data_IF_263626956100
#
_entry.id   IF_263626956100
#
_cell.length_a   1.000
_cell.length_b   1.000
_cell.length_c   1.000
_cell.angle_alpha   90.00
_cell.angle_beta   90.00
_cell.angle_gamma   90.00
#
_symmetry.space_group_name_H-M   'P 1'
#
loop_
_entity.id
_entity.type
_entity.pdbx_description
1 polymer ?
#
# COMPACT_ATOMS: atom_id res chain seq x y z
N UNK A 1 0.99 -8.58 0.39
CA UNK A 1 -0.34 -8.98 -0.44
C UNK A 1 -0.96 -7.46 0.04
N UNK A 2 -1.79 -6.91 -1.12
CA UNK A 2 -3.12 -6.38 -0.64
C UNK A 2 -4.19 -7.03 -0.80
N UNK A 3 -5.61 -6.30 -0.57
CA UNK A 3 -6.70 -7.27 -0.41
C UNK A 3 -7.17 -6.91 -1.87
N UNK A 4 -6.53 -6.52 -2.89
CA UNK A 4 -7.20 -6.73 -4.43
C UNK A 4 -6.96 -8.08 -4.97
N UNK A 5 -5.00 -8.18 -4.20
CA UNK A 5 -4.55 -9.58 -4.85
C UNK A 5 -5.28 -10.69 -4.25
N UNK A 6 -6.09 -10.55 -2.79
CA UNK A 6 -6.64 -11.52 -1.87
C UNK A 6 -7.85 -12.41 -2.56
N UNK A 7 -8.70 -11.01 -2.98
CA UNK A 7 -10.03 -10.93 -3.71
C UNK A 7 -9.86 -11.98 -5.05
N UNK A 8 -9.15 -11.79 -5.69
CA UNK A 8 -8.87 -13.06 -6.60
C UNK A 8 -8.49 -13.92 -6.26
N UNK A 9 -8.53 -14.47 -5.61
CA UNK A 9 -8.50 -15.92 -4.60
C UNK A 9 -9.82 -16.46 -4.28
N UNK A 10 -10.56 -17.49 -5.00
CA UNK A 10 -12.20 -17.67 -4.39
C UNK A 10 -12.09 -18.47 -3.06
N UNK A 11 -10.69 -19.36 -3.00
CA UNK A 11 -10.40 -20.28 -1.27
C UNK A 11 -10.58 -19.07 -0.05
N UNK A 12 -10.11 -17.54 -0.35
CA UNK A 12 -10.29 -16.68 0.88
C UNK A 12 -11.12 -15.87 1.06
N UNK A 13 -12.33 -16.24 0.25
CA UNK A 13 -13.51 -15.81 0.30
C UNK A 13 -14.83 -15.62 1.45
N UNK A 14 -14.61 -16.98 2.49
CA UNK A 14 -14.81 -17.13 3.48
C UNK A 14 -13.70 -16.70 4.94
N UNK A 15 -12.99 -15.93 4.80
CA UNK A 15 -11.96 -15.37 5.71
C UNK A 15 -11.82 -13.69 5.85
N UNK A 16 -12.18 -13.13 6.63
CA UNK A 16 -11.83 -11.46 7.10
C UNK A 16 -10.54 -11.47 6.94
N UNK A 17 -10.41 -10.25 5.94
CA UNK A 17 -8.84 -9.45 5.34
C UNK A 17 -8.70 -8.78 6.66
N UNK A 18 -7.54 -8.83 6.94
CA UNK A 18 -7.18 -7.94 7.81
C UNK A 18 -5.69 -7.56 7.65
N UNK A 19 -5.27 -6.21 7.46
CA UNK A 19 -3.87 -5.41 7.65
C UNK A 19 -3.53 -5.17 8.98
N UNK A 20 -2.19 -5.16 8.80
CA UNK A 20 -1.39 -4.91 10.25
C UNK A 20 0.31 -4.37 10.10
N UNK A 21 0.34 -3.25 10.74
CA UNK A 21 2.02 -2.91 10.54
C UNK A 21 3.37 -3.94 10.37
N UNK A 22 3.08 -5.01 11.39
CA UNK A 22 4.37 -6.00 11.34
C UNK A 22 5.24 -4.72 12.16
N UNK A 23 5.52 -3.71 12.84
CA UNK A 23 6.00 -3.00 13.60
C UNK A 23 7.33 -3.38 14.30
N UNK A 24 8.16 -3.21 13.77
CA UNK A 24 9.59 -3.15 14.73
C UNK A 24 10.31 -2.34 15.24
N UNK A 25 9.71 -0.86 14.96
CA UNK A 25 10.12 0.35 14.91
C UNK A 25 8.95 1.35 15.48
N UNK A 26 8.97 2.35 16.39
CA UNK A 26 7.93 3.16 16.80
C UNK A 26 7.44 3.86 15.46
N UNK A 27 8.54 4.35 14.29
CA UNK A 27 8.68 5.09 13.25
C UNK A 27 7.75 3.98 12.22
N UNK A 28 7.59 2.95 12.14
CA UNK A 28 6.82 1.82 11.14
C UNK A 28 5.10 1.64 11.86
N UNK A 29 4.96 2.00 13.22
CA UNK A 29 3.84 1.41 13.20
C UNK A 29 2.27 2.35 12.86
N UNK A 30 1.35 1.38 12.29
CA UNK A 30 0.18 2.06 11.84
C UNK A 30 0.31 2.60 9.92
N UNK A 31 1.72 1.75 9.41
CA UNK A 31 1.82 1.62 7.98
C UNK A 31 0.75 0.81 7.65
N UNK A 32 0.34 0.03 8.00
CA UNK A 32 -0.65 -0.90 7.56
C UNK A 32 -1.75 -1.17 8.72
N UNK A 33 -3.35 -0.47 8.54
CA UNK A 33 -3.87 -1.05 9.99
C UNK A 33 -5.74 -1.23 9.14
N UNK A 34 -6.11 -2.17 10.29
CA UNK A 34 -7.73 -2.43 9.92
C UNK A 34 -8.80 -1.52 10.89
N UNK A 35 -9.79 -0.88 9.89
CA UNK A 35 -10.72 0.01 10.93
C UNK A 35 -11.74 -0.75 11.43
N UNK A 36 -12.56 -0.19 12.43
CA UNK A 36 -13.57 -1.51 13.38
C UNK A 36 -14.18 -0.19 13.33
N UNK A 37 -15.79 -0.87 13.55
CA UNK A 37 -16.73 0.10 13.79
C UNK A 37 -17.29 -1.09 15.12
N UNK A 38 -16.73 -1.12 16.29
CA UNK A 38 -16.89 -2.11 17.42
C UNK A 38 -16.27 -1.47 18.28
N UNK A 39 -17.40 -1.78 19.85
CA UNK A 39 -17.09 -2.20 21.35
C UNK A 39 -15.03 -2.20 21.26
N UNK A 40 -14.45 -1.62 22.07
CA UNK A 40 -13.13 -1.57 22.05
C UNK A 40 -12.72 -2.87 22.81
N UNK A 41 -13.23 -4.06 22.79
CA UNK A 41 -13.35 -4.90 23.69
C UNK A 41 -12.48 -6.37 22.76
N UNK A 42 -11.92 -7.48 23.20
CA UNK A 42 -11.32 -8.59 22.55
C UNK A 42 -13.05 -9.30 21.92
N UNK A 43 -13.89 -8.94 22.82
CA UNK A 43 -15.56 -10.02 22.35
C UNK A 43 -15.80 -9.58 21.15
N UNK A 44 -16.14 -8.47 20.99
CA UNK A 44 -16.63 -7.39 19.78
C UNK A 44 -15.55 -8.15 18.52
N UNK A 45 -14.20 -7.83 19.22
CA UNK A 45 -12.96 -7.84 17.73
C UNK A 45 -12.96 -9.29 17.23
N UNK A 46 -13.22 -10.30 18.41
CA UNK A 46 -13.16 -11.91 18.00
C UNK A 46 -14.54 -11.97 16.74
N UNK A 47 -15.52 -11.15 17.52
CA UNK A 47 -16.92 -10.78 15.85
C UNK A 47 -16.85 -10.49 14.99
N UNK A 48 -15.97 -9.52 14.66
CA UNK A 48 -16.01 -8.87 13.50
C UNK A 48 -14.77 -9.76 12.53
N UNK A 49 -14.29 -10.32 13.01
CA UNK A 49 -13.06 -11.18 12.37
C UNK A 49 -14.04 -12.67 11.64
N UNK A 50 -14.91 -12.76 12.40
CA UNK A 50 -15.60 -14.13 11.71
C UNK A 50 -16.98 -13.24 10.66
N UNK A 51 -16.98 -12.39 10.89
CA UNK A 51 -17.89 -11.62 9.83
C UNK A 51 -16.75 -11.00 8.24
N UNK A 52 -16.70 -11.80 6.99
CA UNK A 52 -16.09 -10.80 5.84
C UNK A 52 -16.89 -9.95 5.31
N UNK A 53 -17.87 -9.39 5.53
CA UNK A 53 -18.39 -9.07 4.50
C UNK A 53 -18.61 -7.54 4.34
N UNK A 54 -18.91 -7.01 3.31
CA UNK A 54 -19.11 -5.75 3.31
C UNK A 54 -20.17 -5.02 4.43
N UNK A 55 -20.20 -4.30 4.76
CA UNK A 55 -20.95 -3.31 5.68
C UNK A 55 -21.28 -3.36 6.98
N UNK A 56 -20.41 -4.67 7.71
CA UNK A 56 -20.40 -5.58 8.88
C UNK A 56 -19.23 -4.96 9.46
N UNK A 57 -19.04 -5.62 10.39
CA UNK A 57 -17.51 -4.26 11.61
C UNK A 57 -16.57 -3.76 11.46
N UNK A 58 -15.88 -4.68 10.09
CA UNK A 58 -14.54 -4.37 9.29
C UNK A 58 -14.98 -3.20 8.28
N UNK A 59 -14.71 -1.97 8.44
CA UNK A 59 -15.19 -0.99 7.53
C UNK A 59 -14.47 -0.79 6.38
N UNK A 60 -12.81 -1.03 6.75
CA UNK A 60 -11.99 -1.22 5.47
C UNK A 60 -10.38 -1.22 5.95
N UNK A 61 -9.14 -1.92 5.30
CA UNK A 61 -8.45 -1.77 5.36
C UNK A 61 -7.07 -0.65 5.48
N UNK A 62 -6.50 0.01 5.99
CA UNK A 62 -5.43 0.75 5.61
C UNK A 62 -4.24 -0.29 4.95
N UNK A 63 -3.69 0.17 3.89
CA UNK A 63 -2.54 -0.65 3.17
C UNK A 63 -1.44 0.56 2.38
N UNK A 64 -0.14 0.02 2.60
CA UNK A 64 0.88 0.73 1.74
C UNK A 64 0.42 0.10 -0.01
N UNK A 65 1.48 0.37 -0.33
CA UNK A 65 1.47 0.22 -2.05
C UNK A 65 2.31 -1.44 -1.86
N UNK A 66 1.96 -2.68 -1.96
CA UNK A 66 2.73 -3.88 -1.93
C UNK A 66 3.80 -4.20 -3.26
N UNK A 67 3.72 -2.72 -4.48
CA UNK A 67 4.65 -2.84 -5.33
C UNK A 67 6.04 -2.09 -4.76
N UNK A 68 6.13 -1.50 -3.68
CA UNK A 68 7.39 -0.76 -2.92
C UNK A 68 8.03 -2.57 -2.64
N UNK A 69 7.60 -3.43 -2.20
CA UNK A 69 7.62 -5.02 -1.98
C UNK A 69 9.44 -4.73 -2.55
N UNK A 70 10.10 -6.00 -2.17
CA UNK A 70 11.29 -6.18 -2.83
C UNK A 70 10.93 -7.23 -3.64
N UNK A 71 10.37 -7.86 -3.73
CA UNK A 71 10.03 -9.46 -4.49
C UNK A 71 8.60 -9.33 -5.25
N UNK A 72 7.96 -7.96 -4.95
CA UNK A 72 6.54 -8.11 -5.69
C UNK A 72 6.22 -8.45 -6.87
N UNK A 73 7.37 -8.36 -7.85
CA UNK A 73 7.38 -8.83 -9.62
C UNK A 73 8.49 -9.75 -9.23
N UNK A 74 8.51 -10.87 -10.48
CA UNK A 74 9.50 -11.44 -10.64
C UNK A 74 10.59 -10.57 -11.24
N UNK A 75 11.59 -10.80 -11.16
CA UNK A 75 12.73 -9.95 -12.26
C UNK A 75 14.86 -10.90 -11.52
N UNK A 76 14.89 -10.36 -12.12
CA UNK A 76 16.72 -10.84 -11.94
C UNK A 76 17.22 -9.68 -12.60
N UNK A 77 17.97 -9.47 -10.94
CA UNK A 77 18.51 -7.42 -10.23
C UNK A 77 19.79 -7.50 -10.85
N UNK A 78 20.71 -8.80 -11.91
CA UNK A 78 22.25 -8.69 -12.30
C UNK A 78 21.34 -7.84 -13.46
N UNK A 79 20.82 -8.59 -14.24
CA UNK A 79 20.18 -8.25 -15.66
C UNK A 79 19.22 -6.97 -15.91
N UNK A 80 18.92 -6.22 -14.75
CA UNK A 80 17.74 -5.25 -14.72
C UNK A 80 16.51 -6.16 -15.52
N UNK A 81 16.12 -6.97 -15.35
CA UNK A 81 15.45 -7.55 -16.01
C UNK A 81 14.09 -7.93 -15.06
N UNK A 82 12.92 -7.15 -15.50
CA UNK A 82 11.75 -7.09 -14.64
C UNK A 82 10.63 -7.94 -15.07
N UNK A 83 9.63 -8.67 -14.79
CA UNK A 83 8.87 -9.60 -15.39
C UNK A 83 7.13 -9.12 -15.03
N UNK A 84 6.34 -8.72 -15.16
CA UNK A 84 5.09 -8.03 -15.44
C UNK A 84 4.60 -9.76 -14.48
N UNK A 85 2.83 -9.59 -14.24
CA UNK A 85 2.23 -10.69 -13.78
C UNK A 85 1.61 -10.78 -14.69
N UNK A 86 1.25 -10.22 -15.67
CA UNK A 86 0.81 -10.73 -17.17
C UNK A 86 1.81 -11.57 -18.08
N UNK A 87 3.43 -11.14 -18.14
CA UNK A 87 4.23 -11.35 -18.46
C UNK A 87 4.50 -13.09 -17.94
N UNK A 88 4.22 -13.09 -16.24
CA UNK A 88 4.62 -14.30 -16.01
C UNK A 88 4.29 -15.69 -16.25
N UNK A 89 3.20 -15.24 -16.50
CA UNK A 89 2.21 -16.52 -16.76
C UNK A 89 2.36 -17.09 -18.64
N UNK A 90 3.19 -16.43 -18.64
CA UNK A 90 3.66 -16.55 -20.31
C UNK A 90 5.10 -16.85 -20.60
N UNK A 91 5.67 -16.05 -20.30
CA UNK A 91 7.03 -16.68 -20.73
C UNK A 91 7.85 -17.29 -19.56
N UNK A 92 7.24 -18.41 -18.98
CA UNK A 92 7.86 -19.09 -17.89
C UNK A 92 8.86 -17.59 -16.95
N UNK A 93 9.88 -19.24 -15.83
CA UNK A 93 10.78 -18.16 -14.99
C UNK A 93 12.26 -18.35 -15.35
N UNK A 94 12.54 -18.01 -16.80
CA UNK A 94 13.69 -17.92 -17.20
C UNK A 94 14.19 -16.63 -17.18
N UNK A 95 15.40 -16.00 -17.14
CA UNK A 95 15.80 -14.77 -17.38
C UNK A 95 15.91 -14.69 -18.94
N UNK A 96 15.56 -13.85 -19.96
CA UNK A 96 15.57 -14.16 -21.25
C UNK A 96 17.62 -13.48 -21.86
N UNK A 97 17.85 -12.37 -20.31
CA UNK A 97 19.55 -12.02 -20.53
C UNK A 97 20.17 -12.82 -20.64
N UNK A 98 20.32 -13.65 -19.33
CA UNK A 98 21.14 -14.72 -19.11
C UNK A 98 21.05 -16.19 -18.52
N UNK A 99 20.23 -16.33 -19.17
CA UNK A 99 19.00 -17.77 -19.26
C UNK A 99 18.78 -18.76 -17.58
N UNK A 100 19.36 -18.13 -16.87
CA UNK A 100 19.47 -18.03 -15.54
C UNK A 100 17.93 -18.09 -14.64
N UNK A 101 17.50 -18.88 -13.98
CA UNK A 101 16.08 -18.76 -13.21
C UNK A 101 16.04 -17.15 -12.74
N UNK A 102 14.59 -16.74 -12.60
CA UNK A 102 13.98 -15.63 -12.45
C UNK A 102 14.09 -15.89 -10.36
N UNK A 103 14.22 -14.73 -9.97
CA UNK A 103 13.74 -14.48 -8.79
C UNK A 103 12.06 -14.35 -8.77
N UNK A 104 11.13 -15.43 -8.31
CA UNK A 104 9.71 -15.27 -8.34
C UNK A 104 9.17 -14.55 -7.38
N UNK A 105 8.40 -13.51 -8.04
CA UNK A 105 7.88 -12.27 -6.92
C UNK A 105 6.52 -13.12 -6.30
N UNK A 106 5.56 -11.99 -5.51
CA UNK A 106 4.87 -12.64 -4.86
C UNK A 106 3.34 -12.23 -6.06
N UNK A 107 3.36 -11.12 -6.82
CA UNK A 107 2.37 -11.49 -7.90
C UNK A 107 2.54 -12.35 -9.03
N UNK A 108 3.84 -13.24 -9.27
CA UNK A 108 3.83 -14.47 -10.06
C UNK A 108 3.08 -15.80 -9.28
N UNK A 109 3.24 -15.55 -7.57
CA UNK A 109 2.48 -16.34 -6.98
C UNK A 109 0.78 -16.46 -7.04
N UNK A 110 0.37 -14.98 -7.19
CA UNK A 110 -0.84 -14.72 -7.28
C UNK A 110 -1.64 -15.08 -8.16
N UNK A 111 -1.05 -14.81 -9.39
CA UNK A 111 -1.55 -15.10 -10.64
C UNK A 111 -1.85 -16.86 -10.22
N UNK A 112 -0.94 -17.39 -10.14
CA UNK A 112 -0.72 -18.83 -10.77
C UNK A 112 -2.11 -19.74 -9.64
N UNK A 113 -2.40 -18.90 -8.61
CA UNK A 113 -3.33 -19.43 -7.70
C UNK A 113 -4.49 -18.35 -7.95
N UNK A 114 -4.48 -17.61 -8.75
CA UNK A 114 -6.17 -16.74 -9.06
C UNK A 114 -6.82 -17.70 -10.02
N UNK A 115 -8.19 -17.53 -9.37
CA UNK A 115 -9.10 -18.25 -10.19
C UNK A 115 -10.59 -16.83 -10.55
N UNK A 116 -9.82 -15.62 -10.62
CA UNK A 116 -10.53 -14.63 -10.71
C UNK A 116 -9.40 -13.12 -11.69
N UNK A 117 -10.10 -12.82 -12.56
CA UNK A 117 -8.98 -11.94 -13.77
C UNK A 117 -8.00 -10.95 -12.58
N UNK A 118 -7.35 -10.62 -13.11
CA UNK A 118 -6.39 -9.00 -12.54
C UNK A 118 -7.49 -7.78 -12.73
N UNK A 119 -7.10 -7.15 -11.67
CA UNK A 119 -8.10 -6.28 -11.78
C UNK A 119 -9.62 -6.05 -10.80
N UNK A 120 -9.65 -7.72 -10.37
CA UNK A 120 -10.70 -7.94 -9.73
C UNK A 120 -11.27 -6.90 -8.46
N UNK A 121 -12.39 -6.82 -8.30
CA UNK A 121 -12.57 -5.59 -7.08
C UNK A 121 -13.94 -6.86 -6.40
N UNK A 122 -14.33 -6.88 -5.31
CA UNK A 122 -14.95 -7.08 -4.39
C UNK A 122 -16.28 -6.49 -4.21
N UNK A 123 -17.26 -6.73 -4.54
CA UNK A 123 -18.27 -5.93 -4.10
C UNK A 123 -18.65 -5.83 -3.05
N UNK A 124 -18.91 -7.52 -2.52
CA UNK A 124 -18.75 -8.21 -1.11
C UNK A 124 -18.05 -8.13 -0.10
N UNK A 125 -16.66 -7.61 -0.11
CA UNK A 125 -15.63 -7.69 1.38
C UNK A 125 -15.57 -6.20 1.15
N UNK A 126 -14.97 -6.01 2.89
CA UNK A 126 -14.51 -4.22 3.11
C UNK A 126 -13.50 -3.69 1.87
N UNK A 127 -13.80 -2.37 1.59
CA UNK A 127 -13.19 -2.07 0.70
C UNK A 127 -11.74 -1.66 1.10
N UNK A 128 -10.73 -1.10 0.65
CA UNK A 128 -9.09 -0.78 1.58
C UNK A 128 -8.69 1.03 0.68
N UNK A 129 -7.77 1.04 1.62
CA UNK A 129 -7.28 2.50 1.24
C UNK A 129 -5.74 2.27 0.80
N UNK A 130 -5.15 2.50 -0.17
CA UNK A 130 -3.34 2.42 0.15
C UNK A 130 -2.96 4.03 0.01
N UNK A 131 -2.06 3.71 1.02
CA UNK A 131 -1.61 5.22 1.30
C UNK A 131 -0.13 5.53 1.08
N UNK A 132 0.46 6.61 0.90
CA UNK A 132 1.73 6.88 1.32
C UNK A 132 2.02 7.75 2.38
N UNK A 133 2.60 7.15 3.30
CA UNK A 133 3.26 7.70 4.59
C UNK A 133 3.34 9.28 4.16
N UNK A 134 2.73 10.08 5.31
CA UNK A 134 2.51 11.54 5.44
C UNK A 134 3.82 11.95 5.39
N UNK A 135 5.22 11.41 5.83
CA UNK A 135 6.23 11.66 6.00
C UNK A 135 7.24 11.65 4.59
N UNK A 136 6.63 10.94 3.51
CA UNK A 136 6.81 11.05 2.14
C UNK A 136 6.69 11.90 1.32
N UNK A 137 5.39 12.39 1.55
CA UNK A 137 4.57 12.75 0.91
C UNK A 137 4.99 14.66 1.09
N UNK A 138 5.51 14.40 2.65
CA UNK A 138 6.33 15.83 3.15
C UNK A 138 7.63 15.92 2.47
N UNK A 139 8.21 14.92 2.43
CA UNK A 139 9.76 14.91 1.90
C UNK A 139 10.07 15.50 0.65
N UNK A 140 8.83 14.48 -0.10
CA UNK A 140 9.16 15.21 -2.05
C UNK A 140 8.18 16.65 -1.78
N UNK A 141 7.23 16.91 -0.92
CA UNK A 141 6.77 18.34 -1.03
C UNK A 141 7.67 19.36 -0.95
N UNK A 142 8.63 19.30 0.45
CA UNK A 142 9.72 20.05 0.17
C UNK A 142 10.74 19.78 -0.80
N UNK A 143 10.99 19.24 -1.53
CA UNK A 143 12.06 18.92 -2.43
C UNK A 143 13.38 18.17 -1.76
N UNK A 144 13.37 17.56 -0.61
CA UNK A 144 14.20 16.65 -0.39
C UNK A 144 13.88 14.81 -0.05
N UNK A 145 14.89 14.47 -0.67
CA UNK A 145 15.20 12.50 -1.29
C UNK A 145 15.21 12.31 0.69
N UNK A 146 15.54 12.74 1.50
CA UNK A 146 15.84 11.83 2.70
C UNK A 146 14.63 12.16 3.95
N UNK A 147 14.05 11.24 3.90
CA UNK A 147 12.81 11.37 5.00
C UNK A 147 13.38 11.73 6.48
N UNK A 148 14.77 11.14 6.44
CA UNK A 148 15.40 11.34 7.84
C UNK A 148 15.91 13.02 8.30
N UNK A 149 15.76 13.25 7.12
CA UNK A 149 16.20 15.02 7.19
C UNK A 149 15.90 15.21 8.47
N UNK A 150 15.99 16.72 9.01
CA UNK A 150 15.45 17.38 9.79
C UNK A 150 14.64 18.41 9.44
N UNK A 151 14.64 19.02 8.39
CA UNK A 151 13.92 19.93 7.73
C UNK A 151 12.78 18.82 7.70
N UNK A 152 12.57 17.81 7.10
CA UNK A 152 11.26 17.28 6.86
C UNK A 152 10.43 16.89 8.16
N UNK A 153 11.44 16.42 8.99
CA UNK A 153 10.29 16.49 10.23
C UNK A 153 9.98 17.23 10.54
N UNK A 154 10.73 18.48 10.97
CA UNK A 154 10.15 19.96 11.34
C UNK A 154 9.07 20.40 10.99
N UNK A 155 9.21 19.81 9.58
CA UNK A 155 7.93 20.21 8.51
C UNK A 155 6.55 19.21 8.85
N UNK A 156 7.13 17.61 9.15
CA UNK A 156 6.21 16.92 9.22
C UNK A 156 5.30 16.72 10.60
N UNK A 157 6.15 17.11 11.93
CA UNK A 157 5.59 18.03 13.31
C UNK A 157 4.78 18.46 13.18
N UNK A 158 5.19 20.16 12.00
CA UNK A 158 4.42 21.10 12.09
C UNK A 158 2.79 21.08 11.70
N UNK A 159 2.94 19.78 10.41
CA UNK A 159 1.54 18.98 9.63
C UNK A 159 0.67 18.74 11.23
N UNK A 160 1.65 17.89 11.63
CA UNK A 160 0.50 17.10 12.71
C UNK A 160 0.37 18.28 14.05
N UNK A 161 0.65 19.09 14.45
CA UNK A 161 0.36 19.91 15.33
C UNK A 161 -0.78 20.96 14.69
N UNK A 162 -0.73 20.90 13.58
CA UNK A 162 -1.68 21.44 13.33
C UNK A 162 -3.32 20.86 12.49
N UNK A 163 -3.28 19.90 12.73
CA UNK A 163 -3.82 18.98 11.72
C UNK A 163 -4.65 17.57 12.62
N UNK A 164 -3.78 17.28 13.72
CA UNK A 164 -3.66 16.21 14.42
C UNK A 164 -3.01 14.70 14.03
N UNK A 165 -3.65 13.87 13.99
CA UNK A 165 -2.87 12.17 13.52
C UNK A 165 -2.70 12.29 12.20
N UNK A 166 -1.45 11.69 12.08
CA UNK A 166 -1.31 11.10 10.14
C UNK A 166 -2.60 10.72 9.70
N UNK A 167 -3.41 9.85 10.47
CA UNK A 167 -4.50 9.69 9.63
C UNK A 167 -5.78 10.51 9.50
N UNK A 168 -5.38 11.36 10.67
CA UNK A 168 -6.75 12.07 9.98
C UNK A 168 -6.26 13.40 9.05
N UNK A 169 -4.61 13.86 8.64
CA UNK A 169 -4.20 14.40 7.68
C UNK A 169 -4.84 13.36 6.37
N UNK A 170 -4.37 12.24 6.29
CA UNK A 170 -3.99 11.51 4.97
C UNK A 170 -5.52 11.19 4.43
N UNK A 171 -6.46 10.64 5.36
CA UNK A 171 -7.55 10.41 5.58
C UNK A 171 -9.19 10.87 5.49
N UNK A 172 -9.00 12.23 6.69
CA UNK A 172 -10.13 12.96 6.83
C UNK A 172 -10.86 14.39 6.43
N UNK A 173 -9.29 14.70 7.11
CA UNK A 173 -8.94 16.04 7.01
C UNK A 173 -8.93 16.88 5.25
N UNK A 174 -10.29 18.24 5.23
CA UNK A 174 -10.57 18.56 3.75
C UNK A 174 -9.50 19.44 3.16
N UNK A 175 -9.14 18.93 1.78
CA UNK A 175 -8.10 19.46 1.17
C UNK A 175 -8.07 20.76 0.92
N UNK A 176 -9.53 21.62 0.84
CA UNK A 176 -9.13 23.10 1.17
C UNK A 176 -8.59 23.52 2.56
N UNK A 177 -8.18 23.21 3.68
CA UNK A 177 -7.93 23.69 4.75
C UNK A 177 -6.39 22.90 4.52
N UNK A 178 -5.85 21.75 4.13
CA UNK A 178 -4.35 21.52 3.87
C UNK A 178 -4.29 22.27 2.64
N UNK A 179 -4.92 23.15 1.76
CA UNK A 179 -4.50 23.67 0.98
C UNK A 179 -4.28 25.28 1.26
N UNK A 180 -4.95 25.62 2.51
CA UNK A 180 -4.50 27.04 3.16
C UNK A 180 -3.27 27.15 3.62
N UNK A 181 -2.94 25.90 4.30
CA UNK A 181 -1.98 25.98 4.87
C UNK A 181 -0.28 25.62 3.78
N UNK A 182 -0.58 24.58 3.09
CA UNK A 182 0.41 24.25 1.89
C UNK A 182 -0.06 23.39 0.56
N UNK A 183 -0.18 24.43 -0.29
CA UNK A 183 -1.32 23.89 -1.44
C UNK A 183 0.03 22.74 -2.06
N UNK A 184 0.96 22.88 -2.22
CA UNK A 184 1.67 21.48 -2.80
C UNK A 184 1.13 20.11 -1.33
N UNK A 185 1.43 20.31 -0.67
CA UNK A 185 1.63 19.12 0.50
C UNK A 185 -0.70 19.09 0.26
N UNK A 186 -1.12 19.62 0.09
CA UNK A 186 -2.44 19.33 -0.52
C UNK A 186 -2.64 19.16 -1.45
N UNK A 187 -2.14 19.55 -2.43
CA UNK A 187 -2.31 18.31 -4.11
C UNK A 187 -1.49 16.89 -3.62
N UNK A 188 -0.40 16.74 -2.79
CA UNK A 188 0.16 15.33 -2.68
C UNK A 188 -0.85 14.34 -2.26
N UNK A 189 -1.47 15.03 -0.91
CA UNK A 189 -2.31 14.54 -0.46
C UNK A 189 -4.07 14.10 -1.01
N UNK A 190 -3.98 14.90 -2.52
CA UNK A 190 -5.09 14.65 -2.90
C UNK A 190 -4.56 13.85 -4.40
N UNK A 191 -3.36 13.57 -4.72
CA UNK A 191 -3.21 12.65 -5.99
C UNK A 191 -2.83 10.98 -5.05
N UNK A 192 -2.68 11.53 -3.86
CA UNK A 192 -2.45 9.85 -3.27
C UNK A 192 -3.72 9.36 -2.50
N UNK A 193 -4.59 10.24 -2.16
CA UNK A 193 -6.45 9.64 -1.77
C UNK A 193 -7.21 9.00 -3.53
N UNK A 194 -6.32 9.91 -4.82
CA UNK A 194 -7.32 9.89 -5.93
C UNK A 194 -6.55 8.48 -6.27
N UNK A 195 -5.39 7.97 -5.91
CA UNK A 195 -4.45 6.69 -6.27
C UNK A 195 -3.54 7.14 -7.48
N UNK A 196 -3.60 8.51 -7.52
CA UNK A 196 -2.74 9.12 -8.83
C UNK A 196 -1.27 9.40 -8.42
N UNK A 197 -0.84 8.29 -8.19
CA UNK A 197 0.83 8.47 -7.76
C UNK A 197 1.60 7.14 -8.81
N UNK A 198 2.56 7.72 -8.82
CA UNK A 198 3.58 6.72 -9.95
C UNK A 198 4.40 5.21 -9.23
N UNK A 199 4.45 4.45 -9.81
CA UNK A 199 4.95 3.07 -9.11
C UNK A 199 6.06 2.76 -10.14
N UNK A 200 7.00 2.30 -9.30
CA UNK A 200 7.81 1.31 -10.08
C UNK A 200 7.80 0.13 -9.00
N UNK A 201 7.82 -0.96 -9.33
CA UNK A 201 7.68 -2.03 -8.66
C UNK A 201 9.07 -2.93 -8.80
N UNK A 202 9.30 -3.58 -7.09
CA UNK A 202 10.53 -3.89 -7.05
C UNK A 202 10.68 -5.30 -6.89
N UNK A 203 11.19 -5.84 -7.26
CA UNK A 203 11.59 -7.69 -8.12
C UNK A 203 13.38 -7.68 -7.51
N UNK A 204 13.75 -8.79 -7.39
CA UNK A 204 14.57 -9.88 -6.71
C UNK A 204 15.74 -8.52 -5.88
N UNK A 205 15.16 -8.60 -4.93
CA UNK A 205 15.22 -7.96 -3.94
C UNK A 205 15.88 -6.70 -3.60
N UNK A 206 15.44 -5.75 -5.09
CA UNK A 206 15.61 -4.41 -5.10
C UNK A 206 13.79 -3.95 -4.50
N UNK A 207 14.22 -2.91 -3.62
CA UNK A 207 12.67 -2.13 -3.13
C UNK A 207 11.87 -1.34 -4.39
N UNK A 208 10.95 -1.38 -4.57
CA UNK A 208 10.22 -0.30 -5.03
C UNK A 208 9.86 0.55 -5.25
N UNK A 209 9.91 1.71 -5.98
CA UNK A 209 9.86 3.14 -5.67
C UNK A 209 8.27 3.72 -5.54
N UNK A 210 7.05 4.11 -4.99
CA UNK A 210 6.39 5.17 -4.52
C UNK A 210 6.68 6.64 -4.91
N UNK A 211 6.12 7.21 -5.62
CA UNK A 211 6.32 8.61 -5.92
C UNK A 211 4.97 9.73 -5.95
N UNK A 212 4.76 10.28 -5.56
CA UNK A 212 3.57 11.42 -5.59
C UNK A 212 3.41 11.75 -6.71
N UNK A 213 5.09 13.13 -7.28
CA UNK A 213 4.82 13.47 -8.81
C UNK A 213 6.05 13.05 -9.39
N UNK A 214 6.20 12.86 -11.23
CA UNK A 214 6.86 12.81 -11.60
C UNK A 214 8.19 13.49 -11.61
N UNK A 215 9.22 12.85 -11.48
CA UNK A 215 10.51 13.33 -11.85
C UNK A 215 10.35 14.35 -13.35
#
# INVERSE_FOLDING_TARGET
SNPEMNWRLSQLDSFSIVSNSDCHSPSKIGREATVFEIEPNFASLRGALKNPKKGEEILYTIEFYPEEGKYHYSGHRNCNYVQSPKDAGRDGTTCPVCKKTLTVGVMHRVEELADKPYGYVSKKRPPYKSLVPLLEIVAESVGIVSITSKKVNDAYLAVLKKFGTEFSVLLDEPLLNIKQYDAHLSDGIKRMREGKINIKPGYDGVFGKVKIWKE
#
